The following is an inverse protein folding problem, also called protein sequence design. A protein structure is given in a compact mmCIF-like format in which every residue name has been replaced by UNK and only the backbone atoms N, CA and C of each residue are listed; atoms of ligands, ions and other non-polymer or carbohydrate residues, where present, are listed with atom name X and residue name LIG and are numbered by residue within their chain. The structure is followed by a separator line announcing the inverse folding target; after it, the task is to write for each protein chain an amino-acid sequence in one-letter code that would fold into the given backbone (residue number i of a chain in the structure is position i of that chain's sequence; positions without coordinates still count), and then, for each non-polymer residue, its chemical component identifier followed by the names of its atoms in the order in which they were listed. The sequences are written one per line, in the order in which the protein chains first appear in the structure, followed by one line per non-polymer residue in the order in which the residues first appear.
data_IF_920636996041
#
_entry.id   IF_920636996041
#
_cell.length_a   1.000
_cell.length_b   1.000
_cell.length_c   1.000
_cell.angle_alpha   90.00
_cell.angle_beta   90.00
_cell.angle_gamma   90.00
#
_symmetry.space_group_name_H-M   'P 1'
#
loop_
_entity.id
_entity.type
_entity.pdbx_description
1 polymer ?
#
# COMPACT_ATOMS: atom_id res chain seq x y z
N UNK A 1 -14.64 10.22 6.00
CA UNK A 1 -15.58 11.16 5.17
C UNK A 1 -17.08 10.98 5.44
N UNK A 2 -17.28 10.45 6.69
CA UNK A 2 -18.82 11.58 7.33
C UNK A 2 -18.98 12.76 7.65
N UNK A 3 -18.10 12.94 8.17
CA UNK A 3 -17.69 14.36 8.51
C UNK A 3 -18.09 15.65 7.36
N UNK A 4 -17.57 15.34 6.23
CA UNK A 4 -17.35 15.87 5.00
C UNK A 4 -18.62 15.96 4.43
N UNK A 5 -19.31 15.01 4.35
CA UNK A 5 -20.12 14.81 3.87
C UNK A 5 -21.47 15.61 4.64
N UNK A 6 -21.32 15.01 5.87
CA UNK A 6 -22.25 15.87 6.58
C UNK A 6 -22.43 17.16 6.76
N UNK A 7 -21.56 17.79 6.90
CA UNK A 7 -20.82 19.42 5.85
C UNK A 7 -21.18 20.26 5.03
N UNK A 8 -21.34 19.16 3.72
CA UNK A 8 -22.15 19.22 2.69
C UNK A 8 -23.79 19.30 2.74
N UNK A 9 -24.11 18.35 2.94
CA UNK A 9 -25.34 18.06 3.45
C UNK A 9 -25.97 19.70 4.23
N UNK A 10 -25.32 19.62 5.22
CA UNK A 10 -25.68 21.08 5.99
C UNK A 10 -25.39 22.06 5.47
N UNK A 11 -25.00 22.27 4.29
CA UNK A 11 -24.63 23.68 3.75
C UNK A 11 -25.94 23.92 2.75
N UNK A 12 -26.47 23.02 2.52
CA UNK A 12 -28.04 22.54 2.11
C UNK A 12 -28.94 23.18 2.51
N UNK A 13 -29.27 21.90 3.63
CA UNK A 13 -30.57 22.07 4.06
C UNK A 13 -30.40 22.44 5.96
N UNK A 14 -29.48 23.08 6.29
CA UNK A 14 -28.99 23.74 7.54
C UNK A 14 -29.26 22.71 8.72
N UNK A 15 -29.34 21.20 8.64
CA UNK A 15 -29.21 20.86 9.58
C UNK A 15 -28.17 19.76 10.64
N UNK A 16 -27.90 19.41 11.38
CA UNK A 16 -26.86 18.53 11.85
C UNK A 16 -26.93 17.30 11.79
N UNK A 17 -25.92 16.22 11.90
CA UNK A 17 -26.70 15.17 11.78
C UNK A 17 -26.10 14.21 13.15
N UNK A 18 -26.23 13.05 14.20
CA UNK A 18 -25.59 12.47 14.37
C UNK A 18 -24.69 11.25 13.45
N UNK A 19 -23.32 11.19 13.34
CA UNK A 19 -22.32 10.15 13.10
C UNK A 19 -22.03 8.81 13.75
N UNK A 20 -22.76 8.17 13.88
CA UNK A 20 -23.00 6.45 14.20
C UNK A 20 -21.87 5.89 13.38
N UNK A 21 -20.39 5.44 13.80
CA UNK A 21 -19.04 4.98 13.34
C UNK A 21 -18.73 3.87 14.05
N UNK A 22 -18.72 2.72 13.80
CA UNK A 22 -18.68 1.34 13.94
C UNK A 22 -16.81 0.77 13.11
N UNK A 23 -16.01 0.69 14.33
CA UNK A 23 -14.49 0.25 13.86
C UNK A 23 -14.80 -1.44 13.62
N UNK A 24 -16.05 -1.83 13.57
CA UNK A 24 -15.88 -3.24 13.34
C UNK A 24 -16.59 -3.14 12.01
N UNK A 25 -17.86 -2.40 11.48
CA UNK A 25 -18.46 -2.24 10.14
C UNK A 25 -17.31 -1.79 9.21
N UNK A 26 -16.41 -0.85 9.70
CA UNK A 26 -15.22 -0.27 8.82
C UNK A 26 -14.09 -0.84 8.62
N UNK A 27 -13.66 -1.89 9.61
CA UNK A 27 -12.99 -3.32 9.48
C UNK A 27 -13.10 -4.16 8.21
N UNK A 28 -14.62 -4.62 8.87
CA UNK A 28 -15.12 -5.83 7.38
C UNK A 28 -14.93 -5.02 6.23
N UNK A 29 -15.53 -4.05 5.82
CA UNK A 29 -15.42 -3.53 4.85
C UNK A 29 -13.74 -2.70 3.90
N UNK A 30 -13.35 -2.94 5.00
CA UNK A 30 -11.64 -2.66 4.61
C UNK A 30 -10.49 -3.48 4.71
N UNK A 31 -11.05 -4.69 5.21
CA UNK A 31 -9.58 -5.71 4.96
C UNK A 31 -9.61 -7.05 4.64
N UNK A 32 -10.94 -7.02 3.63
CA UNK A 32 -10.89 -8.45 3.01
C UNK A 32 -11.93 -8.04 1.28
N UNK A 33 -11.18 -8.40 0.45
CA UNK A 33 -11.28 -8.32 -0.56
C UNK A 33 -12.99 -8.85 -1.15
N UNK A 34 -13.92 -7.69 -1.01
CA UNK A 34 -15.00 -8.32 -1.25
C UNK A 34 -15.97 -9.06 -0.63
N UNK A 35 -15.68 -9.21 0.52
CA UNK A 35 -16.13 -10.98 1.06
C UNK A 35 -17.59 -11.34 1.51
N UNK A 36 -18.17 -10.20 1.47
CA UNK A 36 -19.84 -10.04 1.39
C UNK A 36 -20.26 -10.51 -0.23
N UNK A 37 -20.10 -9.68 -0.99
CA UNK A 37 -20.22 -9.56 -2.33
C UNK A 37 -19.90 -11.12 -3.33
N UNK A 38 -18.23 -11.44 -2.97
CA UNK A 38 -18.26 -12.97 -3.44
C UNK A 38 -19.07 -14.14 -2.52
N UNK A 39 -19.76 -13.82 -1.75
CA UNK A 39 -20.25 -14.78 -0.92
C UNK A 39 -21.72 -14.86 -1.98
N UNK A 40 -21.86 -13.54 -1.79
CA UNK A 40 -23.93 -14.06 -2.10
C UNK A 40 -23.61 -13.79 -3.79
N UNK A 41 -22.08 -14.22 -4.61
CA UNK A 41 -22.48 -14.21 -5.86
C UNK A 41 -22.29 -15.76 -6.01
N UNK A 42 -21.04 -16.04 -5.09
CA UNK A 42 -21.02 -17.37 -5.41
C UNK A 42 -21.29 -18.89 -4.09
N UNK A 43 -21.24 -18.00 -3.27
CA UNK A 43 -21.89 -18.86 -1.81
C UNK A 43 -20.73 -18.97 -1.04
N UNK A 44 -19.53 -18.28 -1.11
CA UNK A 44 -18.31 -18.69 -1.04
C UNK A 44 -17.64 -17.52 -0.88
N UNK A 45 -16.52 -17.46 0.41
CA UNK A 45 -15.46 -16.12 0.17
C UNK A 45 -14.32 -16.08 -0.87
N UNK A 46 -14.07 -15.08 -1.69
CA UNK A 46 -13.06 -15.08 -2.92
C UNK A 46 -11.72 -16.37 -2.14
N UNK A 47 -11.08 -15.46 -1.13
CA UNK A 47 -10.24 -16.77 -0.28
C UNK A 47 -11.12 -17.00 1.08
N UNK A 48 -10.34 -18.46 1.41
CA UNK A 48 -10.52 -19.07 2.49
C UNK A 48 -9.21 -19.16 3.26
N UNK A 49 -7.75 -18.68 2.73
CA UNK A 49 -6.73 -18.61 3.43
C UNK A 49 -6.00 -17.50 2.85
N UNK A 50 -5.17 -16.98 3.25
CA UNK A 50 -3.67 -16.33 2.75
C UNK A 50 -3.27 -16.84 1.59
N UNK A 51 -3.14 -16.38 0.71
CA UNK A 51 -2.34 -16.55 -0.79
C UNK A 51 -1.61 -15.89 -0.52
N UNK A 52 -0.07 -15.97 -0.65
CA UNK A 52 1.43 -15.55 -1.22
C UNK A 52 1.03 -15.20 -2.90
N UNK A 53 1.56 -14.20 -3.71
CA UNK A 53 1.75 -13.97 -4.43
C UNK A 53 3.67 -14.68 -4.77
N UNK A 54 3.86 -15.02 -6.00
CA UNK A 54 5.49 -15.70 -5.99
C UNK A 54 5.93 -14.79 -7.18
N UNK A 55 7.00 -14.35 -7.17
CA UNK A 55 7.80 -13.82 -6.22
C UNK A 55 7.23 -12.74 -4.88
N UNK A 56 6.20 -12.04 -5.22
CA UNK A 56 6.27 -10.97 -3.99
C UNK A 56 6.88 -10.14 -3.19
N UNK A 57 6.85 -10.43 -2.14
CA UNK A 57 8.00 -9.53 -1.08
C UNK A 57 9.41 -10.64 -0.76
N UNK A 58 10.34 -10.84 -0.90
CA UNK A 58 11.44 -11.52 -1.12
C UNK A 58 12.46 -11.54 -0.65
N UNK A 59 13.14 -12.53 -0.10
CA UNK A 59 14.63 -11.95 0.62
C UNK A 59 15.89 -11.97 -1.16
N UNK A 60 16.46 -10.28 -1.27
CA UNK A 60 17.33 -10.65 -1.95
C UNK A 60 18.57 -10.70 -1.44
N UNK A 61 19.87 -10.55 -1.52
CA UNK A 61 21.29 -10.92 -1.07
C UNK A 61 21.40 -9.98 0.19
N UNK A 62 21.20 -8.80 -0.04
CA UNK A 62 21.29 -7.36 0.88
C UNK A 62 19.88 -6.65 1.82
N UNK A 63 19.00 -7.79 1.86
CA UNK A 63 17.59 -7.22 2.25
C UNK A 63 16.22 -7.75 1.62
N UNK A 64 15.31 -6.87 1.25
CA UNK A 64 14.35 -7.90 0.35
C UNK A 64 13.85 -6.47 -0.75
N UNK A 65 13.14 -7.33 -1.50
CA UNK A 65 12.64 -7.16 -2.83
C UNK A 65 11.43 -7.44 -3.26
N UNK A 66 10.37 -7.03 -3.91
CA UNK A 66 8.99 -6.87 -4.34
C UNK A 66 8.73 -7.25 -5.64
N UNK A 67 8.19 -8.23 -6.17
CA UNK A 67 7.95 -8.24 -7.89
C UNK A 67 6.67 -9.05 -8.02
N UNK A 68 5.92 -8.32 -8.43
CA UNK A 68 5.11 -8.37 -9.42
C UNK A 68 4.77 -9.74 -10.67
N UNK A 69 3.91 -10.84 -10.11
CA UNK A 69 3.94 -11.63 -11.64
C UNK A 69 2.16 -11.77 -11.27
N UNK A 70 1.56 -11.46 -12.80
CA UNK A 70 -0.35 -11.52 -12.22
C UNK A 70 -0.75 -11.88 -13.52
N UNK A 71 0.41 -11.84 -14.72
CA UNK A 71 -0.09 -11.97 -16.04
C UNK A 71 1.00 -13.04 -16.62
N UNK A 72 0.15 -13.79 -18.14
CA UNK A 72 1.03 -14.78 -18.83
C UNK A 72 2.21 -13.87 -19.19
N UNK A 73 2.63 -12.11 -19.83
CA UNK A 73 3.56 -11.90 -20.24
C UNK A 73 4.05 -11.45 -18.90
N UNK A 74 4.33 -11.18 -17.56
CA UNK A 74 4.94 -10.92 -17.08
C UNK A 74 5.50 -12.22 -16.11
N UNK A 75 4.86 -13.41 -16.09
CA UNK A 75 5.57 -14.80 -16.21
C UNK A 75 6.95 -15.72 -17.01
N UNK A 76 6.34 -15.09 -18.21
CA UNK A 76 7.46 -15.41 -19.47
C UNK A 76 8.37 -14.22 -19.11
N UNK A 77 8.33 -13.09 -18.61
CA UNK A 77 9.37 -12.15 -18.49
C UNK A 77 10.27 -12.17 -17.47
N UNK A 78 9.41 -12.84 -16.47
CA UNK A 78 10.05 -13.13 -15.02
C UNK A 78 10.89 -14.73 -15.62
N UNK A 79 10.55 -15.68 -15.91
CA UNK A 79 10.92 -17.15 -16.23
C UNK A 79 12.23 -17.16 -17.34
N UNK A 80 12.45 -15.81 -18.47
CA UNK A 80 13.66 -15.41 -18.50
C UNK A 80 14.65 -14.44 -18.03
N UNK A 81 13.98 -13.78 -17.22
CA UNK A 81 14.87 -12.67 -16.00
C UNK A 81 15.71 -13.64 -15.85
N UNK A 82 14.98 -14.89 -14.76
CA UNK A 82 15.91 -15.34 -13.75
C UNK A 82 16.55 -16.95 -14.53
N UNK A 83 16.47 -16.62 -16.11
CA UNK A 83 17.67 -17.62 -17.11
C UNK A 83 16.80 -19.38 -16.69
N UNK A 84 15.66 -19.40 -16.84
CA UNK A 84 14.67 -20.40 -17.27
C UNK A 84 13.60 -20.67 -18.57
N UNK A 85 13.72 -19.72 -19.56
CA UNK A 85 12.77 -19.71 -20.82
C UNK A 85 12.05 -20.99 -20.91
N UNK A 86 12.65 -22.26 -20.62
CA UNK A 86 12.26 -23.30 -20.86
C UNK A 86 10.68 -23.78 -19.89
N UNK A 87 10.91 -23.00 -18.62
CA UNK A 87 9.16 -22.69 -18.06
C UNK A 87 7.93 -22.50 -18.86
N UNK A 88 8.52 -21.50 -19.99
CA UNK A 88 7.50 -21.10 -20.88
C UNK A 88 6.56 -21.55 -21.55
N UNK A 89 5.08 -22.47 -21.33
CA UNK A 89 4.23 -23.17 -21.78
C UNK A 89 3.17 -22.21 -22.05
N UNK A 90 2.96 -21.45 -23.10
CA UNK A 90 1.49 -20.72 -23.65
C UNK A 90 0.43 -21.85 -23.90
N UNK A 91 0.59 -22.59 -23.68
CA UNK A 91 -0.53 -23.80 -23.42
C UNK A 91 -0.87 -24.44 -21.84
N UNK A 92 0.22 -24.20 -21.30
CA UNK A 92 -0.71 -24.50 -20.18
C UNK A 92 -1.49 -24.60 -19.44
N UNK A 93 -2.71 -25.26 -18.91
CA UNK A 93 -4.10 -25.36 -18.52
C UNK A 93 -4.05 -24.63 -16.88
N UNK A 94 -2.72 -24.47 -15.72
CA UNK A 94 -2.54 -24.09 -14.67
C UNK A 94 -2.57 -22.08 -14.89
N UNK A 95 -3.04 -21.38 -13.95
CA UNK A 95 -2.94 -20.46 -13.53
C UNK A 95 -1.47 -19.90 -13.37
N UNK A 96 -1.33 -18.66 -13.87
CA UNK A 96 0.26 -17.67 -13.71
C UNK A 96 0.23 -18.50 -11.74
N UNK A 97 -0.50 -18.20 -11.46
CA UNK A 97 0.01 -18.58 -9.62
C UNK A 97 0.42 -19.58 -9.68
N UNK A 98 0.04 -20.78 -9.88
CA UNK A 98 0.05 -21.85 -10.14
C UNK A 98 1.37 -22.48 -10.83
N UNK A 99 1.93 -21.74 -11.96
CA UNK A 99 3.12 -22.07 -12.29
C UNK A 99 4.21 -21.62 -11.40
N UNK A 100 4.18 -20.12 -11.17
CA UNK A 100 4.92 -19.59 -10.26
C UNK A 100 5.31 -20.39 -8.74
N UNK A 101 3.97 -20.96 -8.60
CA UNK A 101 4.50 -21.93 -7.21
C UNK A 101 4.99 -23.31 -7.87
N UNK A 102 5.25 -23.57 -8.61
CA UNK A 102 6.07 -25.03 -9.28
C UNK A 102 7.27 -24.36 -9.19
N UNK A 103 7.66 -23.21 -9.21
CA UNK A 103 8.86 -23.05 -9.48
C UNK A 103 9.84 -22.09 -8.07
N UNK A 104 9.03 -22.48 -7.22
CA UNK A 104 9.13 -20.89 -6.15
C UNK A 104 10.65 -20.84 -5.42
N UNK A 105 10.91 -22.44 -5.02
CA UNK A 105 12.29 -22.65 -5.02
C UNK A 105 13.35 -22.06 -5.60
N UNK A 106 13.39 -22.12 -6.86
CA UNK A 106 14.33 -21.92 -7.89
C UNK A 106 14.08 -20.09 -7.68
N UNK A 107 13.20 -19.55 -7.93
CA UNK A 107 13.03 -18.06 -7.99
C UNK A 107 13.76 -17.81 -6.76
N UNK A 108 13.70 -17.82 -5.78
CA UNK A 108 13.78 -17.54 -4.56
C UNK A 108 15.68 -17.92 -4.53
N UNK A 109 15.84 -18.78 -5.10
CA UNK A 109 17.44 -18.89 -5.01
C UNK A 109 18.18 -17.71 -5.69
N UNK A 110 17.76 -17.47 -7.14
CA UNK A 110 17.93 -16.51 -8.09
C UNK A 110 17.81 -15.58 -7.11
N UNK A 111 16.60 -15.31 -6.49
CA UNK A 111 16.58 -13.58 -5.62
C UNK A 111 17.73 -13.02 -4.80
N UNK A 112 17.78 -14.53 -3.81
CA UNK A 112 18.93 -14.24 -2.76
C UNK A 112 20.13 -14.42 -2.99
N UNK A 113 20.57 -15.17 -4.24
CA UNK A 113 21.65 -14.79 -4.49
C UNK A 113 22.41 -13.65 -5.55
N UNK A 114 21.31 -12.50 -5.51
CA UNK A 114 21.48 -11.08 -6.27
C UNK A 114 20.51 -10.29 -5.30
N UNK A 115 21.98 -8.77 -5.79
CA UNK A 115 21.32 -7.57 -5.20
C UNK A 115 20.04 -6.92 -5.44
N UNK A 116 19.44 -6.65 -3.91
CA UNK A 116 18.17 -6.24 -4.44
C UNK A 116 18.13 -4.71 -5.53
N UNK A 117 18.71 -4.01 -5.63
CA UNK A 117 19.24 -3.24 -5.99
C UNK A 117 19.08 -3.35 -8.07
N UNK A 118 19.84 -4.85 -8.18
CA UNK A 118 20.40 -5.05 -9.40
C UNK A 118 19.37 -6.05 -9.95
N UNK A 119 18.39 -6.72 -8.76
CA UNK A 119 17.08 -7.65 -8.98
C UNK A 119 16.22 -6.41 -9.43
N UNK A 120 15.96 -5.04 -9.24
CA UNK A 120 15.19 -4.35 -9.72
C UNK A 120 14.95 -3.27 -10.48
N UNK A 121 16.41 -2.98 -10.88
CA UNK A 121 16.75 -2.74 -12.31
C UNK A 121 16.44 -3.70 -13.47
N UNK A 122 16.83 -4.89 -13.17
CA UNK A 122 16.35 -6.18 -13.97
C UNK A 122 14.98 -6.15 -14.37
N UNK A 123 14.64 -6.12 -13.48
CA UNK A 123 12.65 -5.85 -13.42
C UNK A 123 11.89 -4.87 -13.87
N UNK A 124 12.78 -3.86 -13.72
CA UNK A 124 12.39 -3.01 -14.78
C UNK A 124 12.63 -2.93 -16.44
N UNK A 125 13.39 -3.51 -16.62
CA UNK A 125 13.84 -3.66 -17.92
C UNK A 125 13.50 -4.75 -18.62
N UNK A 126 12.71 -6.38 -17.59
CA UNK A 126 12.06 -6.53 -18.51
C UNK A 126 10.42 -6.33 -18.17
N UNK A 127 10.35 -5.30 -17.67
CA UNK A 127 9.01 -4.52 -17.75
C UNK A 127 8.05 -5.44 -16.55
N UNK A 128 8.84 -6.16 -15.84
CA UNK A 128 8.14 -7.07 -14.55
C UNK A 128 7.71 -5.61 -13.65
N UNK A 129 6.62 -5.48 -12.62
CA UNK A 129 6.42 -4.57 -11.79
C UNK A 129 7.25 -5.11 -10.22
N UNK A 130 7.90 -4.22 -10.10
CA UNK A 130 8.61 -4.00 -9.03
C UNK A 130 9.07 -2.62 -8.18
N UNK A 131 9.47 -2.95 -6.61
CA UNK A 131 9.34 -1.89 -5.72
C UNK A 131 9.89 -2.20 -4.50
N UNK A 132 11.32 -1.44 -3.87
CA UNK A 132 11.67 -1.03 -2.87
C UNK A 132 10.80 -1.70 -1.64
N UNK A 133 11.11 -2.63 -0.60
CA UNK A 133 10.18 -2.91 0.54
C UNK A 133 10.99 -2.20 1.48
N UNK A 134 9.93 -1.04 1.93
CA UNK A 134 10.14 -0.40 2.60
C UNK A 134 9.96 -0.32 4.04
N UNK A 135 10.11 0.21 4.64
CA UNK A 135 10.22 -0.02 6.40
C UNK A 135 9.86 1.30 7.51
N UNK A 136 9.78 1.43 8.67
CA UNK A 136 10.05 2.67 9.19
C UNK A 136 10.95 3.65 9.44
N UNK A 137 12.34 3.05 8.74
CA UNK A 137 13.77 3.35 8.82
C UNK A 137 14.13 4.25 7.60
N UNK A 138 13.48 3.74 6.38
CA UNK A 138 14.35 4.12 5.38
C UNK A 138 12.79 4.78 4.31
N UNK A 139 12.01 4.64 4.74
CA UNK A 139 10.22 4.77 4.10
C UNK A 139 10.77 6.31 3.66
N UNK A 140 10.84 7.34 4.56
CA UNK A 140 11.17 8.58 4.17
C UNK A 140 12.30 9.03 3.36
N UNK A 141 13.59 8.22 2.91
CA UNK A 141 14.65 8.21 2.26
C UNK A 141 14.53 7.98 0.82
N UNK A 142 12.90 7.41 0.33
CA UNK A 142 12.50 6.97 -0.72
C UNK A 142 12.25 8.32 -2.06
N UNK A 143 13.30 8.50 -2.85
CA UNK A 143 13.19 8.96 -3.98
C UNK A 143 11.87 9.56 -4.23
N UNK A 144 10.69 8.64 -4.84
CA UNK A 144 9.15 9.30 -4.93
C UNK A 144 9.04 9.73 -3.17
N UNK A 145 8.54 9.68 -2.08
CA UNK A 145 8.82 10.26 -1.11
C UNK A 145 9.44 11.31 -0.63
N UNK A 146 10.25 11.49 -0.92
CA UNK A 146 11.38 12.83 -1.36
C UNK A 146 10.79 14.06 -1.84
N UNK A 147 10.63 13.45 -3.32
CA UNK A 147 10.39 14.08 -4.50
C UNK A 147 8.83 14.33 -4.47
N UNK A 148 7.57 13.86 -3.71
CA UNK A 148 6.93 14.41 -2.74
C UNK A 148 6.53 15.04 -1.73
N UNK A 149 7.83 15.37 -1.00
CA UNK A 149 7.74 15.61 0.11
C UNK A 149 6.92 14.92 1.03
N UNK A 150 6.38 13.48 1.23
CA UNK A 150 5.08 12.93 1.79
C UNK A 150 5.82 12.89 3.62
N UNK A 151 7.12 13.27 3.93
CA UNK A 151 7.15 13.86 5.32
C UNK A 151 7.74 14.97 5.49
N UNK A 152 7.94 15.75 6.74
CA UNK A 152 7.99 16.94 6.97
C UNK A 152 8.58 16.63 8.61
N UNK A 153 9.18 17.70 8.92
CA UNK A 153 10.46 18.23 9.96
C UNK A 153 9.18 18.63 11.03
N UNK A 154 8.82 17.59 12.44
CA UNK A 154 7.77 18.31 13.00
C UNK A 154 8.43 19.15 13.44
N UNK A 155 6.98 20.57 13.75
CA UNK A 155 7.43 21.65 14.09
C UNK A 155 7.87 22.27 15.78
N UNK A 156 7.66 20.87 16.48
CA UNK A 156 8.03 20.79 18.12
C UNK A 156 9.31 19.93 18.79
N UNK A 157 9.47 18.43 18.21
CA UNK A 157 10.76 18.08 18.38
C UNK A 157 11.70 17.27 16.77
N UNK A 158 11.12 18.12 15.87
CA UNK A 158 12.36 17.42 14.91
C UNK A 158 12.29 16.51 14.08
N UNK A 159 11.57 15.76 14.81
CA UNK A 159 11.29 14.23 14.19
C UNK A 159 10.48 14.12 12.71
N UNK A 160 10.66 13.55 11.71
CA UNK A 160 10.07 13.35 10.70
C UNK A 160 8.58 12.77 11.00
N UNK A 161 7.89 12.69 10.44
CA UNK A 161 6.31 12.89 10.32
C UNK A 161 5.59 12.67 8.71
N UNK A 162 4.68 12.39 9.13
CA UNK A 162 3.92 12.16 7.62
C UNK A 162 3.30 13.58 7.35
N UNK A 163 3.15 13.89 5.95
CA UNK A 163 2.34 15.25 5.65
C UNK A 163 1.08 14.75 5.30
N UNK A 164 0.22 15.98 4.58
CA UNK A 164 -1.06 15.44 4.02
C UNK A 164 -1.05 14.49 3.07
N UNK A 165 -1.59 13.17 3.06
CA UNK A 165 -1.80 12.47 1.66
C UNK A 165 -2.28 12.59 0.92
N UNK A 166 -2.83 13.66 0.67
CA UNK A 166 -3.67 14.16 -0.54
C UNK A 166 -3.10 15.96 -1.07
N UNK A 167 -3.72 15.91 -2.28
CA UNK A 167 -3.04 17.40 -2.76
C UNK A 167 -4.12 17.89 -3.52
N UNK A 168 -4.37 19.40 -3.54
CA UNK A 168 -5.82 19.82 -4.33
C UNK A 168 -5.54 21.19 -4.45
N UNK A 169 -4.83 20.88 -6.19
CA UNK A 169 -4.22 21.72 -7.30
C UNK A 169 -4.44 23.90 -6.30
N UNK A 170 -5.98 23.96 -6.35
CA UNK A 170 -6.25 25.44 -5.55
C UNK A 170 -5.84 25.40 -4.21
N UNK A 171 -5.64 24.60 -3.45
CA UNK A 171 -5.92 24.67 -1.89
C UNK A 171 -4.14 24.52 -1.41
N UNK A 172 -3.92 25.70 -0.26
CA UNK A 172 -2.90 25.59 0.58
C UNK A 172 -3.29 25.03 1.49
N UNK A 173 -2.83 23.80 1.58
CA UNK A 173 -3.25 22.75 3.06
C UNK A 173 -2.42 23.48 4.54
N UNK A 174 -2.98 23.76 5.51
CA UNK A 174 -2.56 23.84 6.76
C UNK A 174 -0.95 23.12 7.09
N UNK A 175 0.23 23.66 7.02
CA UNK A 175 1.20 22.85 7.43
C UNK A 175 0.77 22.79 9.33
N UNK A 176 1.23 21.20 9.44
CA UNK A 176 1.04 21.01 10.74
C UNK A 176 1.99 21.98 11.94
N UNK A 177 1.23 22.29 12.45
CA UNK A 177 2.02 22.76 14.02
C UNK A 177 2.07 22.24 15.06
N UNK A 178 2.79 22.68 15.95
CA UNK A 178 3.10 22.28 17.28
C UNK A 178 1.25 21.39 17.99
N UNK A 179 1.48 20.16 18.08
CA UNK A 179 0.69 19.49 18.41
C UNK A 179 0.27 20.32 19.93
N UNK A 180 -1.07 20.99 20.99
CA UNK A 180 -1.20 21.87 21.79
C UNK A 180 0.21 20.92 23.37
N UNK A 181 -0.14 21.72 23.98
CA UNK A 181 0.40 20.89 25.84
C UNK A 181 -0.66 20.67 26.13
N UNK A 182 -1.28 19.73 27.03
CA UNK A 182 -2.07 19.51 28.25
C UNK A 182 -2.88 21.21 28.28
N UNK A 183 -3.83 21.38 28.36
CA UNK A 183 -4.40 22.12 29.10
C UNK A 183 -4.01 23.91 28.84
N UNK A 184 -3.27 23.71 27.47
CA UNK A 184 -2.89 25.01 26.38
C UNK A 184 -3.66 26.01 25.82
N UNK A 185 -5.06 25.40 26.04
CA UNK A 185 -6.25 26.46 25.99
C UNK A 185 -7.27 27.01 26.83
N UNK A 186 -6.94 25.95 27.74
CA UNK A 186 -8.04 26.23 29.02
C UNK A 186 -8.56 27.49 29.89
N UNK A 187 -7.90 28.54 29.18
CA UNK A 187 -8.22 29.83 29.52
C UNK A 187 -9.19 30.45 28.79
N UNK A 188 -9.22 30.01 27.55
CA UNK A 188 -10.10 31.00 26.60
C UNK A 188 -11.34 30.42 26.25
N UNK A 189 -11.77 29.53 27.00
CA UNK A 189 -13.13 28.76 26.93
C UNK A 189 -14.11 29.59 27.92
N UNK A 190 -13.75 30.25 29.32
CA UNK A 190 -14.75 30.94 29.66
C UNK A 190 -15.60 31.90 29.72
N UNK A 191 -17.00 31.26 29.09
CA UNK A 191 -18.19 32.34 28.79
C UNK A 191 -17.75 33.55 30.04
N UNK A 192 -18.14 34.82 29.94
CA UNK A 192 -18.37 35.33 30.95
C UNK A 192 -19.76 35.06 32.08
N UNK A 193 -19.74 35.31 33.03
CA UNK A 193 -21.03 35.18 34.03
C UNK A 193 -22.35 36.26 33.94
#
# INVERSE_FOLDING_TARGET
MATLASRHRRLSDGWGELIDLSMQENQILSQTYYPVTYFEMFGRPWRDARRLTVPGVACAQDGLVDLGCGTAQQWFDLCAMVGHPEWIDEQSPLSITEQANLHAEEIYDWLRSHPSDEIRELATAFRIPNAPVANGANIASLDHFQARGSFVRNPRDGFLQPAHPYRISSVHLRRPGPAPRLGEHATTTGRPN
#
